data_IF_524252566220
#
_entry.id   IF_524252566220
#
_cell.length_a   1.000
_cell.length_b   1.000
_cell.length_c   1.000
_cell.angle_alpha   90.00
_cell.angle_beta   90.00
_cell.angle_gamma   90.00
#
_symmetry.space_group_name_H-M   'P 1'
#
loop_
_entity.id
_entity.type
_entity.pdbx_description
1 polymer ?
#
# COMPACT_ATOMS: atom_id res chain seq x y z
N UNK A 1 13.02 -6.00 -9.96
CA UNK A 1 12.13 -5.69 -9.75
C UNK A 1 11.22 -4.12 -10.36
N UNK A 2 11.80 -3.58 -10.71
CA UNK A 2 11.18 -2.33 -11.36
C UNK A 2 10.06 -2.09 -12.24
N UNK A 3 10.55 -2.57 -13.26
CA UNK A 3 9.15 -2.89 -14.45
C UNK A 3 8.19 -3.75 -14.04
N UNK A 4 7.98 -4.36 -13.25
CA UNK A 4 6.76 -5.19 -13.02
C UNK A 4 6.00 -4.16 -11.75
N UNK A 5 6.88 -3.69 -10.80
CA UNK A 5 6.07 -2.99 -9.97
C UNK A 5 5.65 -1.69 -10.29
N UNK A 6 6.39 -1.05 -11.90
CA UNK A 6 5.94 0.15 -12.41
C UNK A 6 4.41 -0.29 -13.32
N UNK A 7 4.61 -1.63 -13.61
CA UNK A 7 3.15 -1.82 -13.90
C UNK A 7 2.14 -2.33 -13.62
N UNK A 8 2.27 -2.54 -11.59
CA UNK A 8 1.25 -2.46 -10.96
C UNK A 8 0.78 -1.57 -10.54
N UNK A 9 1.46 -0.01 -10.81
CA UNK A 9 1.12 1.26 -10.45
C UNK A 9 0.84 1.59 -11.75
N UNK A 10 0.90 1.77 -12.99
CA UNK A 10 -0.27 1.96 -13.78
C UNK A 10 -1.31 1.52 -13.72
N UNK A 11 -1.53 0.13 -13.63
CA UNK A 11 -2.45 -0.66 -13.52
C UNK A 11 -3.29 -0.45 -12.22
N UNK A 12 -2.94 0.23 -11.26
CA UNK A 12 -3.97 0.53 -9.88
C UNK A 12 -4.34 2.14 -10.92
N UNK A 13 -3.59 2.95 -11.20
CA UNK A 13 -4.00 4.56 -11.54
C UNK A 13 -5.57 4.23 -12.77
N UNK A 14 -5.37 3.50 -13.67
CA UNK A 14 -6.36 2.84 -14.31
C UNK A 14 -7.70 2.59 -13.65
N UNK A 15 -7.70 1.97 -12.52
CA UNK A 15 -8.17 1.75 -11.84
C UNK A 15 -9.15 2.63 -10.60
N UNK A 16 -8.64 4.02 -10.86
CA UNK A 16 -8.64 4.91 -9.99
C UNK A 16 -7.61 5.18 -8.62
N UNK A 17 -6.97 4.34 -8.12
CA UNK A 17 -5.97 4.62 -7.17
C UNK A 17 -4.84 5.28 -7.58
N UNK A 18 -4.45 6.42 -6.81
CA UNK A 18 -3.28 6.90 -6.97
C UNK A 18 -2.23 6.10 -6.28
N UNK A 19 -1.29 6.41 -6.74
CA UNK A 19 0.58 6.16 -6.58
C UNK A 19 0.82 6.94 -6.21
N UNK A 20 1.65 6.48 -4.88
CA UNK A 20 2.66 8.04 -4.41
C UNK A 20 4.40 7.38 -4.38
N UNK A 21 4.50 6.17 -4.73
CA UNK A 21 5.89 5.35 -4.26
C UNK A 21 5.75 4.15 -4.44
N UNK A 22 6.39 3.77 -4.80
CA UNK A 22 7.31 1.97 -4.86
C UNK A 22 8.41 1.68 -4.89
N UNK A 23 8.66 0.82 -3.96
CA UNK A 23 10.43 0.44 -3.81
C UNK A 23 10.49 -0.86 -3.44
N UNK A 24 11.34 -1.82 -4.02
CA UNK A 24 11.83 -2.82 -2.58
C UNK A 24 11.87 -2.46 -1.24
N UNK A 25 11.42 -4.13 -0.87
CA UNK A 25 11.24 -3.50 0.45
C UNK A 25 12.97 -4.48 1.16
N UNK A 26 12.74 -4.55 2.46
CA UNK A 26 13.85 -4.72 3.72
C UNK A 26 14.13 -6.55 2.88
N UNK A 27 12.92 -7.41 3.05
CA UNK A 27 13.57 -8.81 2.83
C UNK A 27 13.86 -9.40 1.32
N UNK A 28 14.73 -10.56 1.22
CA UNK A 28 15.13 -10.92 0.38
C UNK A 28 13.72 -11.84 -0.19
N UNK A 29 14.09 -12.30 -1.47
CA UNK A 29 13.08 -13.30 -2.54
C UNK A 29 12.33 -12.51 -2.73
N UNK A 30 12.18 -10.75 -2.99
CA UNK A 30 11.30 -10.42 -3.75
C UNK A 30 10.39 -9.46 -2.54
N UNK A 31 10.59 -9.19 -1.55
CA UNK A 31 9.36 -8.34 -0.92
C UNK A 31 9.73 -6.82 -1.88
N UNK A 32 8.67 -6.30 -1.78
CA UNK A 32 8.41 -5.14 -2.68
C UNK A 32 7.11 -3.93 -1.62
N UNK A 33 7.03 -3.14 -1.88
CA UNK A 33 5.68 -2.13 -1.58
C UNK A 33 5.59 -1.31 -2.80
N UNK A 34 4.02 -1.01 -2.72
CA UNK A 34 3.44 0.05 -3.05
C UNK A 34 2.66 0.65 -2.19
N UNK A 35 3.04 2.13 -2.11
CA UNK A 35 2.08 3.13 -1.80
C UNK A 35 1.12 3.77 -2.33
N UNK A 36 -0.19 4.35 -1.35
CA UNK A 36 -1.08 4.38 -2.20
C UNK A 36 -1.97 5.50 -1.35
N UNK A 37 -2.23 6.43 -2.26
CA UNK A 37 -2.48 8.01 -1.49
C UNK A 37 -4.06 7.78 -0.33
N UNK A 38 -4.36 8.22 0.68
CA UNK A 38 -5.49 7.71 1.65
C UNK A 38 -7.06 8.06 1.17
N UNK A 39 -7.89 7.67 1.70
CA UNK A 39 -8.98 7.81 1.15
C UNK A 39 -10.11 8.00 2.53
N UNK A 40 -11.13 8.32 2.47
CA UNK A 40 -12.19 7.85 3.39
C UNK A 40 -12.59 6.45 3.51
N UNK A 41 -13.09 6.01 5.06
CA UNK A 41 -13.03 4.65 5.58
C UNK A 41 -13.00 3.49 4.74
N UNK A 42 -14.80 3.20 3.90
CA UNK A 42 -15.31 2.55 3.01
C UNK A 42 -14.52 2.50 1.59
N UNK A 43 -13.96 3.59 1.21
CA UNK A 43 -13.91 3.68 -0.15
C UNK A 43 -12.48 3.33 -0.50
N UNK A 44 -11.34 3.49 1.16
CA UNK A 44 -9.86 2.83 1.46
C UNK A 44 -9.72 1.14 1.15
N UNK A 45 -10.98 1.01 2.04
CA UNK A 45 -11.13 -0.39 2.28
C UNK A 45 -11.29 -1.10 1.13
N UNK A 46 -12.18 -0.70 -0.31
CA UNK A 46 -12.71 -0.96 -1.39
C UNK A 46 -11.00 -1.06 -2.48
N UNK A 47 -10.37 0.13 -2.14
CA UNK A 47 -8.94 0.30 -2.87
C UNK A 47 -7.96 -0.67 -2.65
N UNK A 48 -7.92 -1.10 -1.13
CA UNK A 48 -7.11 -1.71 -0.67
C UNK A 48 -7.29 -3.52 -0.96
N UNK A 49 -8.84 -4.20 -1.36
CA UNK A 49 -8.83 -5.47 -2.24
C UNK A 49 -8.33 -4.95 -3.99
N UNK A 50 -8.91 -3.84 -4.49
CA UNK A 50 -8.15 -3.52 -5.59
C UNK A 50 -6.41 -3.73 -6.08
N UNK A 51 -6.03 -3.55 -4.73
CA UNK A 51 -4.54 -2.92 -4.70
C UNK A 51 -4.42 -4.65 -4.70
N UNK A 52 -4.81 -5.28 -3.64
CA UNK A 52 -4.33 -6.90 -3.75
C UNK A 52 -4.37 -7.63 -5.29
N UNK A 53 -5.65 -7.31 -5.70
CA UNK A 53 -6.11 -7.87 -7.11
C UNK A 53 -5.03 -7.88 -8.03
N UNK A 54 -4.98 -6.20 -8.26
CA UNK A 54 -4.07 -6.08 -9.45
C UNK A 54 -2.20 -6.45 -8.77
N UNK A 55 -2.48 -6.16 -7.82
CA UNK A 55 -0.64 -7.32 -7.65
C UNK A 55 -0.88 -8.62 -8.00
N UNK A 56 -2.00 -9.42 -7.51
CA UNK A 56 -2.08 -10.68 -7.87
C UNK A 56 -2.07 -11.23 -9.25
N UNK A 57 -2.45 -10.22 -10.31
CA UNK A 57 -2.75 -10.66 -11.47
C UNK A 57 -1.36 -9.67 -12.29
N UNK A 58 -0.83 -8.66 -12.04
CA UNK A 58 -0.15 -8.32 -12.61
C UNK A 58 1.28 -9.07 -12.54
N UNK A 59 1.73 -9.96 -11.58
CA UNK A 59 2.23 -10.45 -10.82
C UNK A 59 2.58 -12.30 -11.65
N UNK A 60 0.98 -12.58 -11.69
CA UNK A 60 0.72 -13.73 -12.87
C UNK A 60 1.16 -13.47 -14.10
N UNK A 61 0.72 -12.24 -14.67
CA UNK A 61 0.62 -12.04 -15.78
C UNK A 61 2.15 -12.16 -16.53
N UNK A 62 3.14 -11.66 -15.58
CA UNK A 62 4.70 -11.47 -15.44
C UNK A 62 5.27 -13.14 -15.23
N UNK A 63 4.90 -14.14 -14.65
CA UNK A 63 5.12 -15.39 -14.63
C UNK A 63 5.68 -15.48 -13.22
N UNK A 64 4.71 -14.87 -12.14
CA UNK A 64 5.36 -14.57 -10.62
C UNK A 64 4.14 -15.12 -9.72
N UNK A 65 4.04 -15.42 -8.44
CA UNK A 65 3.52 -15.49 -7.73
C UNK A 65 3.29 -14.72 -6.64
N UNK A 66 2.46 -13.61 -6.45
CA UNK A 66 2.26 -12.45 -5.13
C UNK A 66 1.98 -13.28 -3.69
N UNK A 67 2.32 -12.84 -2.21
CA UNK A 67 1.58 -12.98 -1.65
C UNK A 67 1.09 -12.25 -0.34
N UNK A 68 0.53 -11.95 -0.03
CA UNK A 68 0.33 -10.89 1.49
C UNK A 68 0.26 -11.50 2.49
N UNK A 69 0.44 -12.96 3.00
CA UNK A 69 1.22 -13.72 4.45
C UNK A 69 2.19 -12.80 4.97
N UNK A 70 1.72 -12.76 6.07
CA UNK A 70 2.62 -11.88 7.01
C UNK A 70 3.93 -12.35 7.38
N UNK A 71 4.13 -13.79 7.01
CA UNK A 71 5.61 -14.22 7.80
C UNK A 71 5.81 -15.02 6.27
N UNK A 72 6.13 -15.20 5.30
CA UNK A 72 6.45 -16.11 4.66
C UNK A 72 8.00 -16.62 4.55
N UNK A 73 8.82 -16.20 5.05
CA UNK A 73 10.23 -16.58 5.62
C UNK A 73 10.55 -16.20 6.59
N UNK A 74 10.82 -17.48 7.29
CA UNK A 74 11.51 -17.39 8.65
C UNK A 74 12.80 -16.75 8.63
N UNK A 75 13.16 -15.75 10.13
CA UNK A 75 14.54 -15.37 10.62
C UNK A 75 14.73 -14.20 9.29
N UNK A 76 13.32 -13.43 8.56
CA UNK A 76 13.57 -12.05 7.25
C UNK A 76 12.37 -11.41 7.77
N UNK A 77 13.06 -10.13 7.17
CA UNK A 77 11.16 -9.35 7.41
C UNK A 77 10.01 -9.95 6.92
N UNK A 78 8.54 -9.89 7.13
CA UNK A 78 7.15 -9.92 7.58
C UNK A 78 6.65 -9.16 6.56
N UNK A 79 5.61 -9.18 6.02
CA UNK A 79 4.54 -8.14 5.51
C UNK A 79 3.82 -7.64 6.11
N UNK A 80 3.89 -5.97 6.27
CA UNK A 80 3.16 -5.42 7.34
C UNK A 80 1.74 -4.93 6.56
N UNK A 81 1.25 -4.63 7.05
CA UNK A 81 0.19 -3.03 6.48
C UNK A 81 -0.24 -2.29 7.55
N UNK A 82 0.75 -1.04 7.63
CA UNK A 82 0.97 0.07 8.39
C UNK A 82 -0.33 0.88 8.03
N UNK A 83 -1.27 1.32 8.96
CA UNK A 83 -2.57 1.95 8.11
C UNK A 83 -2.53 3.47 9.29
N UNK A 84 -2.63 4.24 8.70
CA UNK A 84 -2.41 5.68 8.84
C UNK A 84 -3.74 6.09 9.08
N UNK A 85 -4.12 6.97 10.17
CA UNK A 85 -5.36 7.23 10.22
C UNK A 85 -5.39 8.68 10.48
N UNK A 86 -6.42 9.60 10.24
CA UNK A 86 -6.73 10.87 10.45
C UNK A 86 -8.46 10.90 10.45
N UNK A 87 -8.90 12.23 11.70
CA UNK A 87 -10.21 12.55 11.78
C UNK A 87 -10.30 14.45 11.05
N UNK A 88 -11.42 14.52 10.27
CA UNK A 88 -11.70 15.46 9.49
C UNK A 88 -12.96 15.86 9.79
N UNK A 89 -13.07 17.37 10.30
CA UNK A 89 -14.58 18.07 10.18
C UNK A 89 -14.65 19.46 9.66
N UNK A 90 -14.97 19.70 8.43
CA UNK A 90 -15.61 21.04 7.75
C UNK A 90 -13.98 21.30 6.86
N UNK A 91 -13.26 20.47 6.49
CA UNK A 91 -12.12 20.63 5.55
C UNK A 91 -11.41 20.12 6.91
N UNK A 92 -11.15 20.27 8.34
CA UNK A 92 -9.82 20.77 8.99
C UNK A 92 -9.48 19.63 9.59
N UNK A 93 -8.56 18.97 9.92
CA UNK A 93 -7.78 17.80 10.19
C UNK A 93 -7.49 18.01 12.09
N UNK A 94 -8.86 17.46 12.51
CA UNK A 94 -8.48 17.39 13.83
C UNK A 94 -7.39 16.87 14.68
N UNK A 95 -6.81 15.69 14.07
CA UNK A 95 -5.53 15.42 15.12
C UNK A 95 -4.65 16.71 15.11
N UNK A 96 -4.31 17.31 14.29
CA UNK A 96 -3.40 18.86 14.77
C UNK A 96 -3.75 19.35 15.48
N UNK A 97 -2.42 20.21 16.29
CA UNK A 97 -2.56 20.95 17.62
C UNK A 97 -1.47 21.11 18.11
N UNK A 98 -0.73 21.50 19.21
CA UNK A 98 0.15 21.80 20.15
C UNK A 98 1.11 20.91 21.03
N UNK A 99 0.28 19.16 20.91
CA UNK A 99 0.74 18.31 21.97
C UNK A 99 2.06 17.84 21.01
N UNK A 100 1.79 16.57 22.08
CA UNK A 100 2.91 15.87 21.55
C UNK A 100 3.33 15.16 19.94
N UNK A 101 4.19 15.72 19.23
CA UNK A 101 4.54 15.15 17.92
C UNK A 101 3.55 16.10 16.83
N UNK A 102 3.00 16.92 17.60
CA UNK A 102 2.19 17.79 16.84
C UNK A 102 0.63 17.47 17.12
N UNK A 103 0.15 17.11 17.80
CA UNK A 103 -1.18 16.18 17.96
C UNK A 103 -1.93 17.27 18.88
N UNK A 104 -3.44 16.92 18.57
CA UNK A 104 -4.27 17.81 19.34
C UNK A 104 -4.99 17.18 20.87
#
# INVERSE_FOLDING_TARGET
MHDIRSAMCLALEELGLETEVHHHEVATAGQCEIGVKFNTLVRKADEVQILKYVVHNVAHAYGKTATFMPKPLVNDNGNGMHVHQSLAKNGENLFSGDGYGGLS
#
